data_IF_118992343636
#
_entry.id   IF_118992343636
#
_cell.length_a   1.000
_cell.length_b   1.000
_cell.length_c   1.000
_cell.angle_alpha   90.00
_cell.angle_beta   90.00
_cell.angle_gamma   90.00
#
_symmetry.space_group_name_H-M   'P 1'
#
loop_
_entity.id
_entity.type
_entity.pdbx_description
1 polymer ?
#
# COMPACT_ATOMS: atom_id res chain seq x y z
N UNK A 1 72.65 -62.73 -2.66
CA UNK A 1 73.57 -63.04 -4.18
C UNK A 1 73.51 -61.24 -5.00
N UNK A 2 74.52 -61.60 -5.78
CA UNK A 2 75.01 -59.87 -5.58
C UNK A 2 74.17 -59.20 -7.17
N UNK A 3 74.74 -57.84 -7.18
CA UNK A 3 74.51 -57.41 -8.43
C UNK A 3 73.87 -55.76 -8.35
N UNK A 4 73.42 -54.84 -8.92
CA UNK A 4 74.96 -54.12 -8.88
C UNK A 4 75.37 -52.67 -10.05
N UNK A 5 74.34 -51.60 -9.89
CA UNK A 5 74.79 -50.51 -10.18
C UNK A 5 74.92 -50.38 -11.92
N UNK A 6 74.26 -49.13 -11.80
CA UNK A 6 74.89 -47.92 -13.27
C UNK A 6 73.95 -47.48 -14.01
N UNK A 7 73.51 -46.48 -14.43
CA UNK A 7 74.03 -45.31 -14.24
C UNK A 7 73.37 -43.82 -15.06
N UNK A 8 73.29 -42.60 -14.50
CA UNK A 8 73.18 -41.31 -15.88
C UNK A 8 72.03 -41.36 -17.04
N UNK A 9 71.57 -40.20 -16.71
CA UNK A 9 71.24 -38.71 -17.41
C UNK A 9 69.97 -37.70 -17.14
N UNK A 10 70.29 -36.69 -16.04
CA UNK A 10 70.60 -35.37 -16.90
C UNK A 10 69.36 -34.82 -17.80
N UNK A 11 68.40 -33.94 -17.11
CA UNK A 11 67.91 -32.35 -17.36
C UNK A 11 67.89 -31.40 -15.90
N UNK A 12 68.94 -30.73 -16.82
CA UNK A 12 69.19 -29.13 -16.11
C UNK A 12 67.59 -28.67 -16.33
N UNK A 13 66.87 -27.95 -15.72
CA UNK A 13 65.70 -27.54 -15.62
C UNK A 13 65.55 -25.97 -14.94
N UNK A 14 66.15 -24.42 -15.60
CA UNK A 14 66.10 -23.68 -15.20
C UNK A 14 64.87 -23.23 -14.62
N UNK A 15 64.44 -22.74 -13.65
CA UNK A 15 62.42 -21.71 -13.73
C UNK A 15 63.24 -20.19 -13.04
N UNK A 16 63.20 -19.56 -13.74
CA UNK A 16 62.99 -17.82 -13.95
C UNK A 16 61.68 -17.72 -12.99
N UNK A 17 62.28 -17.45 -11.82
CA UNK A 17 60.63 -17.26 -11.03
C UNK A 17 60.87 -15.13 -11.26
N UNK A 18 59.89 -14.71 -12.16
CA UNK A 18 59.53 -13.64 -12.15
C UNK A 18 58.51 -12.91 -11.43
N UNK A 19 58.91 -12.29 -10.26
CA UNK A 19 57.86 -11.49 -9.43
C UNK A 19 56.75 -10.55 -9.88
N UNK A 20 55.84 -10.47 -10.90
CA UNK A 20 55.61 -9.67 -10.74
C UNK A 20 54.15 -9.24 -9.67
N UNK A 21 55.01 -8.05 -8.56
CA UNK A 21 54.09 -7.16 -7.93
C UNK A 21 53.01 -6.66 -8.31
N UNK A 22 51.79 -7.52 -8.46
CA UNK A 22 50.60 -6.14 -8.82
C UNK A 22 50.17 -5.81 -7.56
N UNK A 23 50.90 -4.43 -7.81
CA UNK A 23 50.04 -3.51 -6.30
C UNK A 23 48.19 -3.16 -6.68
N UNK A 24 47.58 -4.75 -6.03
CA UNK A 24 46.32 -4.25 -5.69
C UNK A 24 46.14 -3.36 -5.06
N UNK A 25 45.80 -1.70 -5.35
CA UNK A 25 44.82 -0.79 -4.63
C UNK A 25 43.76 -0.88 -4.37
N UNK A 26 43.46 -2.01 -2.75
CA UNK A 26 42.05 -1.95 -2.24
C UNK A 26 41.68 -0.42 -2.36
N UNK A 27 41.02 0.14 -2.83
CA UNK A 27 40.32 0.88 -3.15
C UNK A 27 38.82 0.35 -2.06
N UNK A 28 39.45 0.27 -0.96
CA UNK A 28 37.51 0.36 -0.17
C UNK A 28 36.82 1.10 -0.75
N UNK A 29 35.32 0.33 -0.67
CA UNK A 29 34.40 1.87 -1.16
C UNK A 29 34.13 2.40 -0.24
N UNK A 30 33.62 3.86 -0.90
CA UNK A 30 34.05 5.17 -0.36
C UNK A 30 32.95 4.72 0.72
N UNK A 31 33.39 5.31 1.81
CA UNK A 31 32.74 5.27 2.76
C UNK A 31 30.91 6.03 2.57
N UNK A 32 30.22 4.85 2.71
CA UNK A 32 28.49 5.79 2.39
C UNK A 32 28.58 6.66 3.76
N UNK A 33 28.59 7.72 3.04
CA UNK A 33 28.58 9.12 4.20
C UNK A 33 27.12 9.64 3.63
N UNK A 34 26.17 9.85 4.79
CA UNK A 34 25.09 10.43 4.57
C UNK A 34 24.68 11.65 4.92
N UNK A 35 23.64 12.23 4.38
CA UNK A 35 22.97 14.13 4.26
C UNK A 35 21.56 13.77 5.21
N UNK A 36 21.45 14.83 5.63
CA UNK A 36 20.51 14.70 6.28
C UNK A 36 19.68 15.88 5.69
N UNK A 37 18.37 14.88 5.17
CA UNK A 37 17.38 15.88 4.10
C UNK A 37 16.40 16.37 5.02
N UNK A 38 16.06 17.50 5.08
CA UNK A 38 14.49 18.03 5.21
C UNK A 38 13.73 18.16 4.45
N UNK A 39 12.72 17.39 3.79
CA UNK A 39 11.63 17.61 2.94
C UNK A 39 10.26 17.97 3.07
N UNK A 40 9.29 18.73 2.37
CA UNK A 40 8.71 19.53 2.48
C UNK A 40 7.73 19.31 1.47
N UNK A 41 6.54 18.94 1.43
CA UNK A 41 5.53 19.03 0.55
C UNK A 41 4.75 20.33 0.54
N UNK A 42 4.26 21.12 0.04
CA UNK A 42 2.97 22.21 -0.18
C UNK A 42 2.07 22.12 -1.72
N UNK A 43 1.42 22.73 -1.96
CA UNK A 43 0.08 22.89 -2.66
C UNK A 43 0.73 24.31 -3.42
N UNK A 44 1.10 23.90 -4.43
CA UNK A 44 1.53 25.35 -5.56
C UNK A 44 1.13 26.20 -5.51
N UNK A 45 -0.60 26.28 -5.40
CA UNK A 45 -1.59 27.39 -5.44
C UNK A 45 -1.31 28.61 -4.21
N UNK A 46 -1.79 27.32 -3.15
CA UNK A 46 -1.78 28.30 -1.59
C UNK A 46 -0.63 28.30 -1.10
N UNK A 47 0.34 27.62 -1.59
CA UNK A 47 2.21 27.86 -0.90
C UNK A 47 1.88 27.28 0.67
N UNK A 48 0.58 26.52 0.89
CA UNK A 48 0.54 25.80 2.65
C UNK A 48 0.87 24.45 2.38
N UNK A 49 1.69 24.02 3.95
CA UNK A 49 2.23 22.31 3.54
C UNK A 49 0.77 21.45 3.48
N UNK A 50 1.54 20.81 2.54
CA UNK A 50 0.32 19.44 2.24
C UNK A 50 1.04 18.06 2.68
N UNK A 51 -0.06 17.26 2.94
CA UNK A 51 0.49 15.64 3.18
C UNK A 51 0.68 15.06 2.12
N UNK A 52 1.76 13.97 1.50
CA UNK A 52 1.78 12.91 0.79
C UNK A 52 2.25 12.28 0.37
N UNK A 53 2.85 11.22 -0.49
CA UNK A 53 3.40 10.41 -0.89
C UNK A 53 4.80 10.65 -1.45
N UNK A 54 5.87 10.10 -0.75
CA UNK A 54 7.41 10.32 -1.64
C UNK A 54 8.02 9.23 -1.87
N UNK A 55 8.45 9.15 -3.08
CA UNK A 55 9.77 8.67 -3.26
C UNK A 55 10.87 8.72 -3.44
N UNK A 56 11.82 8.16 -2.70
CA UNK A 56 13.28 9.05 -3.02
C UNK A 56 14.19 7.60 -3.74
N UNK A 57 14.92 7.47 -5.10
CA UNK A 57 15.33 7.00 -5.71
C UNK A 57 16.98 7.57 -5.94
N UNK A 58 17.87 6.74 -5.71
CA UNK A 58 19.01 7.24 -5.91
C UNK A 58 19.56 7.31 -7.55
N UNK A 59 21.05 7.31 -8.16
CA UNK A 59 21.61 7.55 -9.13
C UNK A 59 21.24 6.18 -10.12
N UNK A 60 21.25 5.44 -9.32
CA UNK A 60 20.77 3.74 -10.12
C UNK A 60 19.14 3.44 -10.50
N UNK A 61 18.52 4.59 -10.27
CA UNK A 61 16.92 4.33 -9.85
C UNK A 61 16.78 3.44 -8.80
N UNK A 62 17.47 2.90 -7.60
CA UNK A 62 16.71 1.98 -6.80
C UNK A 62 16.67 3.11 -5.39
N UNK A 63 15.61 2.61 -5.08
CA UNK A 63 14.77 3.32 -3.75
C UNK A 63 15.82 3.21 -2.82
N UNK A 64 15.99 4.59 -2.19
CA UNK A 64 16.07 4.91 -0.84
C UNK A 64 15.38 4.32 0.31
N UNK A 65 15.90 3.61 0.93
CA UNK A 65 15.02 3.28 2.68
C UNK A 65 14.88 4.61 3.35
N UNK A 66 14.14 5.02 3.89
CA UNK A 66 13.03 6.03 4.59
C UNK A 66 13.22 5.43 6.24
N UNK A 67 13.88 5.05 6.76
CA UNK A 67 13.63 4.78 8.18
C UNK A 67 12.61 5.44 9.14
N UNK A 68 12.17 7.28 8.69
CA UNK A 68 11.94 8.11 9.53
C UNK A 68 10.51 8.09 8.88
N UNK A 69 10.17 7.51 8.08
CA UNK A 69 8.87 7.53 7.30
C UNK A 69 8.07 5.91 7.01
N UNK A 70 7.03 6.13 7.16
CA UNK A 70 6.20 4.60 7.36
C UNK A 70 5.98 4.60 5.69
N UNK A 71 5.91 3.06 5.36
CA UNK A 71 5.83 2.66 3.87
C UNK A 71 3.93 2.88 3.63
N UNK A 72 3.65 3.53 3.00
CA UNK A 72 2.63 3.05 1.85
C UNK A 72 1.61 1.89 1.80
N UNK A 73 2.70 1.12 1.78
CA UNK A 73 3.03 -0.54 1.52
C UNK A 73 2.68 -1.26 2.77
N UNK A 74 2.91 -0.65 3.96
CA UNK A 74 2.75 -1.35 5.32
C UNK A 74 1.61 -2.67 5.40
N UNK A 75 1.86 -3.95 5.68
CA UNK A 75 0.78 -4.92 6.02
C UNK A 75 0.84 -5.57 4.06
N UNK A 76 1.52 -5.22 3.37
CA UNK A 76 1.33 -6.29 2.40
C UNK A 76 2.95 -6.36 1.89
N UNK A 77 3.20 -7.35 1.07
CA UNK A 77 4.05 -8.34 0.54
C UNK A 77 5.30 -7.83 -0.37
N UNK A 78 6.44 -7.88 0.82
CA UNK A 78 7.55 -7.40 0.13
C UNK A 78 7.37 -6.36 -1.33
N UNK A 79 7.48 -7.30 -2.02
CA UNK A 79 7.55 -6.98 -3.38
C UNK A 79 6.66 -6.01 -4.23
N UNK A 80 5.32 -5.26 -3.53
CA UNK A 80 4.62 -4.71 -4.15
C UNK A 80 4.62 -3.43 -4.59
N UNK A 81 4.88 -2.73 -6.08
CA UNK A 81 5.33 -1.57 -5.89
C UNK A 81 4.32 -0.61 -5.28
N UNK A 82 3.82 -0.38 -4.08
CA UNK A 82 3.22 0.18 -3.33
C UNK A 82 4.37 0.52 -2.12
N UNK A 83 4.83 -0.64 -1.74
CA UNK A 83 5.88 -0.31 -0.77
C UNK A 83 7.31 0.78 -1.38
N UNK A 84 7.23 0.81 -2.58
CA UNK A 84 8.45 2.21 -2.96
C UNK A 84 7.77 3.52 -2.47
N UNK A 85 6.76 3.36 -2.11
CA UNK A 85 6.33 4.93 -1.94
C UNK A 85 6.14 4.98 0.19
N UNK A 86 6.37 6.06 0.60
CA UNK A 86 6.46 6.31 2.05
C UNK A 86 5.53 7.39 2.06
N UNK A 87 4.96 7.61 3.40
CA UNK A 87 3.95 8.66 3.90
C UNK A 87 4.71 9.82 4.67
N UNK A 88 3.90 11.36 4.46
CA UNK A 88 4.60 12.23 4.63
C UNK A 88 3.73 13.17 4.68
N UNK A 89 3.68 12.84 6.36
CA UNK A 89 2.58 13.84 6.59
C UNK A 89 2.63 15.44 7.41
N UNK A 90 4.34 15.85 7.26
CA UNK A 90 5.02 17.06 7.39
C UNK A 90 6.07 16.87 7.96
N UNK A 91 6.59 18.11 7.08
CA UNK A 91 7.57 17.88 6.84
C UNK A 91 8.99 17.57 7.80
N UNK A 92 9.82 16.65 6.98
CA UNK A 92 10.43 15.72 8.24
C UNK A 92 11.77 15.96 7.59
N UNK A 93 13.16 15.61 8.55
CA UNK A 93 14.67 15.20 8.07
C UNK A 93 14.89 13.93 8.05
N UNK A 94 15.13 13.64 6.79
CA UNK A 94 15.67 12.15 6.57
C UNK A 94 16.73 11.82 6.42
N UNK A 95 17.28 10.33 6.71
CA UNK A 95 18.98 10.18 6.66
C UNK A 95 19.05 9.47 5.34
N UNK A 96 19.47 9.97 4.44
CA UNK A 96 19.70 9.60 3.01
C UNK A 96 21.31 9.69 2.06
N UNK A 97 21.88 8.90 1.17
CA UNK A 97 23.09 8.83 0.63
C UNK A 97 23.53 10.20 0.03
N UNK A 98 24.59 10.44 0.27
CA UNK A 98 25.23 11.67 -0.55
C UNK A 98 25.54 11.70 -1.85
N UNK A 99 24.97 11.49 -2.15
CA UNK A 99 24.36 11.78 -3.80
C UNK A 99 23.77 12.21 -4.70
N UNK A 100 23.38 12.28 -6.10
CA UNK A 100 22.80 12.95 -6.81
C UNK A 100 21.55 11.68 -6.27
N UNK A 101 20.33 12.38 -6.12
CA UNK A 101 19.00 11.22 -6.31
C UNK A 101 17.69 12.43 -6.81
N UNK A 102 16.96 11.06 -6.93
CA UNK A 102 15.49 12.10 -7.55
C UNK A 102 14.34 11.46 -6.85
N UNK A 103 13.93 12.58 -6.29
CA UNK A 103 12.75 12.47 -5.33
C UNK A 103 10.96 13.15 -6.13
N UNK A 104 10.32 12.22 -5.93
CA UNK A 104 9.16 12.42 -6.62
C UNK A 104 7.74 12.35 -5.39
N UNK A 105 7.04 12.60 -5.89
CA UNK A 105 5.95 13.29 -5.22
C UNK A 105 4.30 13.41 -5.43
N UNK A 106 3.35 12.84 -4.85
CA UNK A 106 2.21 13.60 -5.13
C UNK A 106 1.32 13.51 -3.78
N UNK A 107 0.00 14.43 -3.80
CA UNK A 107 -1.02 14.24 -2.65
C UNK A 107 -2.11 14.02 -3.38
N UNK A 108 -2.94 13.22 -2.73
CA UNK A 108 -4.20 12.66 -3.01
C UNK A 108 -4.50 12.15 -4.70
N UNK A 109 -5.83 12.53 -4.94
CA UNK A 109 -5.89 12.13 -6.28
C UNK A 109 -6.41 13.28 -7.09
N UNK A 110 -5.89 14.66 -6.32
CA UNK A 110 -5.96 16.20 -7.24
C UNK A 110 -4.88 16.67 -7.73
N UNK A 111 -3.26 15.73 -7.32
CA UNK A 111 -2.00 16.69 -7.83
C UNK A 111 -1.19 15.89 -8.98
N UNK A 112 -0.41 16.70 -9.89
CA UNK A 112 0.18 16.07 -10.64
C UNK A 112 1.54 15.57 -9.83
N UNK A 113 1.83 14.50 -10.13
CA UNK A 113 3.04 13.80 -10.13
C UNK A 113 4.16 15.09 -10.24
N UNK A 114 4.99 15.33 -9.18
CA UNK A 114 5.71 16.11 -9.34
C UNK A 114 7.39 15.14 -8.95
N UNK A 115 8.14 15.72 -10.12
CA UNK A 115 9.77 14.95 -9.84
C UNK A 115 11.20 16.04 -9.64
N UNK A 116 11.94 15.66 -9.07
CA UNK A 116 13.12 16.75 -8.83
C UNK A 116 13.91 16.16 -8.53
N UNK A 117 15.15 16.51 -9.30
CA UNK A 117 16.57 16.15 -9.18
C UNK A 117 17.69 16.73 -8.26
N UNK A 118 18.31 16.53 -6.93
CA UNK A 118 18.79 17.08 -6.21
C UNK A 118 20.31 16.46 -5.94
N UNK A 119 21.00 17.35 -6.44
CA UNK A 119 22.79 16.84 -6.50
C UNK A 119 23.05 17.35 -4.62
N UNK A 120 23.29 15.87 -3.94
CA UNK A 120 24.23 15.87 -2.64
C UNK A 120 25.31 15.31 -2.19
N UNK A 121 25.92 15.29 -3.71
CA UNK A 121 27.55 15.23 -3.48
C UNK A 121 28.40 16.10 -2.31
N UNK A 122 28.75 15.92 -1.37
CA UNK A 122 29.52 16.57 -0.66
C UNK A 122 28.33 17.20 0.62
N UNK A 123 27.31 16.90 0.18
CA UNK A 123 25.87 18.10 1.25
C UNK A 123 25.92 16.73 3.15
N UNK A 124 26.42 17.65 3.83
CA UNK A 124 26.19 16.54 5.19
C UNK A 124 24.58 17.27 5.45
N UNK A 125 23.99 18.24 5.00
CA UNK A 125 22.34 18.48 5.00
C UNK A 125 22.05 19.36 4.15
N UNK A 126 20.77 18.94 3.55
CA UNK A 126 19.80 20.27 2.79
C UNK A 126 18.62 19.89 3.07
N UNK A 127 18.08 20.85 2.26
CA UNK A 127 16.08 21.15 2.60
C UNK A 127 15.82 20.99 1.14
N UNK A 128 14.75 20.71 0.67
CA UNK A 128 13.82 20.42 -0.22
C UNK A 128 12.39 21.23 -0.38
N UNK A 129 12.05 21.41 -0.76
CA UNK A 129 10.27 22.33 -0.66
C UNK A 129 10.09 21.91 -2.06
N UNK A 130 9.16 20.66 -2.27
CA UNK A 130 7.97 20.42 -3.44
C UNK A 130 7.16 21.21 -3.75
N UNK A 131 6.43 21.88 -4.23
CA UNK A 131 5.31 22.27 -5.21
C UNK A 131 4.91 21.42 -5.63
N UNK A 132 3.66 20.79 -5.45
CA UNK A 132 2.69 20.06 -5.90
C UNK A 132 1.59 20.41 -6.48
N UNK A 133 1.51 20.32 -7.71
CA UNK A 133 0.38 21.51 -8.84
C UNK A 133 -0.91 20.49 -8.52
N UNK A 134 -2.38 21.40 -8.07
CA UNK A 134 -3.54 21.11 -7.74
C UNK A 134 -3.80 20.77 -9.22
N UNK A 135 -4.02 19.99 -9.93
CA UNK A 135 -4.87 19.88 -11.82
C UNK A 135 -6.41 19.79 -10.99
N UNK A 136 -7.10 19.61 -9.89
CA UNK A 136 -8.18 19.86 -10.00
C UNK A 136 -9.03 20.08 -8.16
N UNK A 137 -10.00 21.00 -7.77
CA UNK A 137 -10.49 20.58 -6.51
C UNK A 137 -12.03 20.28 -6.26
N UNK A 138 -11.51 18.73 -5.95
CA UNK A 138 -13.37 18.10 -5.68
C UNK A 138 -13.88 18.80 -4.35
N UNK A 139 -13.14 19.30 -3.33
CA UNK A 139 -14.13 20.36 -2.60
C UNK A 139 -14.50 21.55 -2.76
N UNK A 140 -14.11 21.93 -3.78
CA UNK A 140 -14.89 23.12 -3.33
C UNK A 140 -15.44 23.55 -4.77
N UNK A 141 -15.98 22.19 -5.33
CA UNK A 141 -17.36 21.49 -5.85
C UNK A 141 -18.12 20.88 -5.33
N UNK A 142 -17.84 20.94 -3.79
CA UNK A 142 -18.90 20.23 -2.99
C UNK A 142 -18.88 18.70 -2.89
N UNK A 143 -17.70 17.94 -3.28
CA UNK A 143 -17.45 16.10 -3.46
C UNK A 143 -16.42 16.31 -2.34
N UNK A 144 -16.04 14.69 -1.95
CA UNK A 144 -15.80 14.42 -0.81
C UNK A 144 -15.08 13.06 -1.34
N UNK A 145 -13.70 13.10 -0.98
CA UNK A 145 -13.02 12.32 -1.34
C UNK A 145 -13.01 11.16 -0.17
N UNK A 146 -12.91 9.71 -0.53
CA UNK A 146 -13.67 8.95 0.19
C UNK A 146 -12.95 7.28 -0.17
N UNK A 147 -12.79 6.07 1.34
CA UNK A 147 -12.08 5.15 0.75
C UNK A 147 -13.15 4.23 1.45
N UNK A 148 -13.92 3.32 0.97
CA UNK A 148 -15.05 2.68 1.17
C UNK A 148 -14.83 1.44 1.84
N UNK A 149 -13.48 0.92 1.65
CA UNK A 149 -13.43 -0.50 1.93
C UNK A 149 -11.80 -0.16 2.23
N UNK A 150 -11.56 -0.53 3.24
CA UNK A 150 -9.83 -1.17 4.10
C UNK A 150 -10.29 -2.73 4.83
N UNK A 151 -9.03 -2.55 4.48
CA UNK A 151 -8.81 -4.26 5.69
C UNK A 151 -7.58 -4.29 5.81
N UNK A 152 -6.93 -4.19 7.16
CA UNK A 152 -5.50 -4.35 7.48
C UNK A 152 -5.73 -5.57 8.48
N UNK A 153 -4.24 -6.34 8.45
CA UNK A 153 -4.14 -7.78 8.64
C UNK A 153 -2.55 -7.41 8.88
N UNK A 154 -2.33 -8.13 9.91
CA UNK A 154 -0.55 -8.98 10.64
C UNK A 154 0.01 -7.85 10.74
N UNK A 155 -0.94 -6.60 11.11
CA UNK A 155 -0.17 -5.31 11.68
C UNK A 155 -0.79 -5.35 13.04
N UNK A 156 0.05 -4.37 14.01
CA UNK A 156 -0.27 -3.76 15.52
C UNK A 156 -1.27 -3.00 15.22
N UNK A 157 -2.19 -2.95 16.53
CA UNK A 157 -2.87 -2.02 16.65
C UNK A 157 -2.51 -0.48 16.36
N UNK A 158 -1.35 -0.62 17.22
CA UNK A 158 -0.57 0.89 16.74
C UNK A 158 -0.36 1.44 15.77
N UNK A 159 0.66 0.71 14.74
CA UNK A 159 0.77 0.87 13.42
C UNK A 159 -0.45 0.69 12.87
N UNK A 160 -1.73 0.13 13.21
CA UNK A 160 -3.23 0.02 12.09
C UNK A 160 -3.38 1.66 12.38
N UNK A 161 -3.82 2.15 13.73
CA UNK A 161 -4.40 3.24 13.87
C UNK A 161 -3.15 4.78 13.19
N UNK A 162 -2.20 4.54 13.18
CA UNK A 162 -1.27 5.34 12.82
C UNK A 162 -1.47 5.25 11.02
N UNK A 163 -1.62 4.35 10.41
CA UNK A 163 -1.25 4.14 9.32
C UNK A 163 -2.71 4.77 8.58
N UNK A 164 -3.70 4.20 9.31
CA UNK A 164 -5.41 4.93 8.45
C UNK A 164 -5.30 6.27 8.77
N UNK A 165 -4.65 6.90 9.83
CA UNK A 165 -4.70 8.67 9.96
C UNK A 165 -3.74 9.16 8.74
N UNK A 166 -2.45 8.37 8.65
CA UNK A 166 -0.99 9.45 7.79
C UNK A 166 -1.55 8.65 6.32
N UNK A 167 -1.72 7.56 6.12
CA UNK A 167 -2.47 7.33 4.77
C UNK A 167 -3.50 8.18 4.18
N UNK A 168 -4.70 7.85 4.76
CA UNK A 168 -5.95 9.10 4.67
C UNK A 168 -5.77 10.35 4.29
N UNK A 169 -4.85 11.14 5.59
CA UNK A 169 -4.32 12.35 5.19
C UNK A 169 -3.26 12.89 4.15
N UNK A 170 -2.65 12.07 3.31
CA UNK A 170 -2.19 11.84 2.39
C UNK A 170 -2.34 11.61 1.21
N UNK A 171 -3.27 10.74 1.38
CA UNK A 171 -3.98 9.78 -0.12
C UNK A 171 -5.49 11.10 -0.42
N UNK A 172 -5.66 12.45 1.13
CA UNK A 172 -6.23 13.83 0.58
C UNK A 172 -7.88 12.98 1.26
N UNK A 173 -7.93 12.36 1.37
CA UNK A 173 -9.46 11.21 2.10
C UNK A 173 -9.50 12.56 3.46
N UNK A 174 -11.27 12.29 3.36
CA UNK A 174 -11.74 12.93 4.23
C UNK A 174 -12.83 11.73 5.13
N UNK A 175 -13.14 10.72 4.40
CA UNK A 175 -13.73 9.52 4.72
C UNK A 175 -13.09 8.27 4.86
N UNK A 176 -12.69 7.54 5.42
CA UNK A 176 -12.43 6.26 5.43
C UNK A 176 -13.34 5.02 6.34
N UNK A 177 -14.21 3.90 5.50
CA UNK A 177 -15.14 3.10 5.99
C UNK A 177 -13.76 1.97 6.39
N UNK A 178 -13.80 1.44 7.65
CA UNK A 178 -12.86 0.32 8.19
C UNK A 178 -13.37 -0.75 8.26
N UNK A 179 -13.47 -1.68 7.08
CA UNK A 179 -14.35 -2.87 7.03
C UNK A 179 -14.05 -4.02 7.87
N UNK A 180 -15.29 -4.14 9.24
CA UNK A 180 -14.98 -5.54 9.39
C UNK A 180 -15.39 -7.24 8.64
N UNK A 181 -14.79 -7.74 8.75
CA UNK A 181 -14.71 -9.11 7.89
C UNK A 181 -14.89 -10.35 7.97
N UNK A 182 -15.69 -11.25 7.95
CA UNK A 182 -15.52 -12.98 8.49
C UNK A 182 -14.28 -13.58 7.62
N UNK A 183 -13.94 -14.06 8.14
CA UNK A 183 -13.30 -15.42 7.49
C UNK A 183 -12.50 -16.36 8.18
N UNK A 184 -13.31 -17.88 7.96
CA UNK A 184 -12.84 -19.07 9.37
C UNK A 184 -11.36 -19.14 9.51
N UNK A 185 -10.58 -18.80 10.62
CA UNK A 185 -9.63 -18.94 11.03
C UNK A 185 -8.49 -18.17 10.58
N UNK A 186 -8.80 -17.13 9.43
CA UNK A 186 -8.27 -15.69 8.85
C UNK A 186 -8.44 -14.93 9.26
N UNK A 187 -9.47 -14.46 9.96
CA UNK A 187 -10.12 -12.93 10.50
C UNK A 187 -9.26 -12.81 11.62
N UNK A 188 -8.85 -13.44 13.18
CA UNK A 188 -7.73 -13.54 14.07
C UNK A 188 -6.38 -12.96 13.61
N UNK A 189 -6.51 -12.59 12.85
CA UNK A 189 -5.51 -11.63 11.88
C UNK A 189 -5.72 -10.53 11.15
N UNK A 190 -6.91 -10.02 11.13
CA UNK A 190 -7.17 -9.03 10.48
C UNK A 190 -7.32 -7.87 12.16
N UNK A 191 -6.81 -6.79 11.86
CA UNK A 191 -6.50 -6.22 13.05
C UNK A 191 -7.43 -4.86 12.61
N UNK A 192 -8.27 -4.46 11.61
CA UNK A 192 -9.62 -3.98 11.48
C UNK A 192 -10.63 -4.67 12.33
N UNK A 193 -10.71 -5.32 12.34
CA UNK A 193 -11.65 -6.49 13.29
C UNK A 193 -12.13 -6.05 14.59
N UNK A 194 -11.11 -5.59 14.97
CA UNK A 194 -10.20 -4.84 16.59
C UNK A 194 -11.33 -3.58 16.59
N UNK A 195 -11.89 -3.06 15.60
CA UNK A 195 -12.13 -1.25 16.16
C UNK A 195 -13.26 -2.19 16.15
N UNK A 196 -13.88 -1.32 17.47
CA UNK A 196 -15.21 -0.51 17.31
C UNK A 196 -15.75 0.49 16.99
N UNK A 197 -16.87 0.59 16.96
CA UNK A 197 -17.56 2.42 16.02
C UNK A 197 -16.80 3.23 16.47
N UNK A 198 -17.13 3.24 18.47
CA UNK A 198 -16.59 4.31 19.39
C UNK A 198 -14.69 4.49 19.28
N UNK A 199 -14.44 3.81 18.72
CA UNK A 199 -13.04 3.57 18.71
C UNK A 199 -12.52 4.45 17.25
N UNK A 200 -13.49 4.08 16.35
CA UNK A 200 -13.13 4.75 14.96
C UNK A 200 -13.61 5.93 14.59
N UNK A 201 -14.47 6.51 15.53
CA UNK A 201 -14.75 7.94 15.77
C UNK A 201 -13.96 8.82 16.89
N UNK A 202 -13.08 7.91 17.76
CA UNK A 202 -12.36 8.34 18.46
C UNK A 202 -10.64 8.52 17.71
N UNK A 203 -10.24 7.84 16.72
CA UNK A 203 -9.52 8.07 16.06
C UNK A 203 -9.23 9.20 14.70
N UNK A 204 -10.92 9.53 14.51
CA UNK A 204 -11.57 10.87 13.21
C UNK A 204 -10.44 12.23 14.12
N UNK A 205 -10.21 12.36 12.97
CA UNK A 205 -8.90 13.77 12.95
C UNK A 205 -10.32 15.05 12.59
N UNK A 206 -9.61 16.25 12.43
CA UNK A 206 -10.75 17.92 11.95
C UNK A 206 -10.29 17.68 10.43
N UNK A 207 -9.47 16.86 9.67
CA UNK A 207 -9.77 16.33 8.49
C UNK A 207 -10.29 14.52 8.11
N UNK A 208 -9.87 14.26 8.49
CA UNK A 208 -10.50 12.42 8.52
C UNK A 208 -11.18 12.15 9.43
N UNK A 209 -12.52 11.73 8.67
CA UNK A 209 -13.64 10.64 9.60
C UNK A 209 -13.37 9.57 9.46
N UNK A 210 -13.48 8.24 10.22
CA UNK A 210 -13.30 6.83 10.06
C UNK A 210 -15.00 6.48 10.39
N UNK A 211 -15.25 5.54 10.02
CA UNK A 211 -16.34 5.01 9.68
C UNK A 211 -16.64 3.60 9.97
N UNK A 212 -17.35 3.09 10.74
CA UNK A 212 -17.28 1.38 10.37
C UNK A 212 -18.43 0.46 9.14
N UNK A 213 -17.26 -0.10 8.65
CA UNK A 213 -18.06 -1.13 7.41
C UNK A 213 -18.23 -2.36 8.24
N UNK A 214 -18.77 -2.94 6.85
CA UNK A 214 -18.70 -4.46 6.68
C UNK A 214 -18.52 -4.88 5.26
N UNK A 215 -17.58 -5.86 5.15
CA UNK A 215 -17.74 -6.38 4.36
C UNK A 215 -18.39 -8.17 4.05
N UNK A 216 -19.68 -8.09 3.71
CA UNK A 216 -20.97 -9.28 3.09
C UNK A 216 -20.39 -9.56 2.52
N UNK A 217 -19.77 -10.96 2.01
CA UNK A 217 -19.43 -12.15 1.05
C UNK A 217 -20.10 -13.27 1.04
N UNK A 218 -20.37 -13.97 0.15
CA UNK A 218 -20.63 -15.28 -0.50
C UNK A 218 -19.48 -15.68 -0.83
N UNK A 219 -19.18 -17.22 -0.84
CA UNK A 219 -18.15 -18.26 -1.46
C UNK A 219 -18.40 -19.74 -1.93
N UNK A 220 -18.71 -19.87 -2.75
CA UNK A 220 -18.96 -21.11 -3.31
C UNK A 220 -18.15 -22.27 -2.75
N UNK A 221 -16.68 -21.72 -3.26
CA UNK A 221 -14.95 -22.37 -2.49
C UNK A 221 -13.97 -21.36 -2.15
N UNK A 222 -13.06 -21.90 -1.51
CA UNK A 222 -11.59 -20.71 -1.35
C UNK A 222 -11.22 -20.21 -2.10
N UNK A 223 -11.34 -18.67 -1.67
CA UNK A 223 -11.14 -17.60 -2.58
C UNK A 223 -12.08 -17.24 -4.04
N UNK A 224 -12.99 -18.37 -3.73
CA UNK A 224 -14.47 -17.72 -4.99
C UNK A 224 -15.09 -16.55 -4.37
N UNK A 225 -16.04 -15.77 -5.22
CA UNK A 225 -17.03 -14.75 -5.19
C UNK A 225 -18.06 -15.19 -4.80
N UNK A 226 -18.43 -16.42 -5.00
CA UNK A 226 -20.12 -16.94 -4.99
C UNK A 226 -21.05 -16.27 -5.68
N UNK A 227 -22.26 -15.65 -5.34
CA UNK A 227 -23.31 -14.42 -5.26
C UNK A 227 -22.70 -13.50 -5.04
N UNK A 228 -21.76 -13.15 -4.32
CA UNK A 228 -20.85 -11.72 -4.58
C UNK A 228 -20.25 -10.89 -3.34
N UNK A 229 -19.83 -10.31 -3.11
CA UNK A 229 -19.58 -9.17 -2.13
C UNK A 229 -19.82 -7.61 -2.28
N UNK A 230 -20.17 -7.18 -0.61
CA UNK A 230 -20.63 -6.16 -0.60
C UNK A 230 -20.54 -5.52 0.44
N UNK A 231 -20.16 -4.32 0.09
CA UNK A 231 -19.77 -3.15 1.33
C UNK A 231 -21.54 -2.46 2.02
N UNK A 232 -21.59 -2.82 3.42
CA UNK A 232 -22.43 -2.55 4.31
C UNK A 232 -21.95 -1.19 5.43
N UNK A 233 -22.40 -0.33 4.43
CA UNK A 233 -21.54 1.28 5.37
C UNK A 233 -22.83 1.73 6.16
N UNK A 234 -22.46 2.75 7.32
CA UNK A 234 -23.32 2.84 8.00
C UNK A 234 -24.89 2.21 8.92
N UNK A 235 -24.14 1.32 9.21
CA UNK A 235 -24.75 0.21 9.92
C UNK A 235 -24.91 0.53 11.12
N UNK A 236 -26.26 0.31 11.97
CA UNK A 236 -25.67 0.61 13.50
C UNK A 236 -25.43 -0.78 14.16
N UNK A 237 -25.10 -1.85 13.41
CA UNK A 237 -24.74 -3.61 14.54
C UNK A 237 -24.51 -3.90 12.92
N UNK A 238 -23.34 -5.14 13.16
CA UNK A 238 -23.13 -5.77 12.38
C UNK A 238 -24.21 -7.04 11.72
N UNK A 239 -24.34 -6.80 10.05
CA UNK A 239 -25.16 -7.72 9.58
C UNK A 239 -25.08 -9.30 10.03
N UNK A 240 -25.42 -10.14 10.65
CA UNK A 240 -25.15 -11.33 11.02
C UNK A 240 -25.81 -12.54 10.14
N UNK A 241 -25.28 -13.65 9.15
CA UNK A 241 -23.81 -13.77 9.53
C UNK A 241 -23.32 -12.80 8.81
N UNK A 242 -22.05 -12.34 9.36
CA UNK A 242 -21.25 -11.42 8.39
C UNK A 242 -20.74 -11.77 7.16
N UNK A 243 -20.62 -13.48 6.69
CA UNK A 243 -20.01 -13.69 5.69
C UNK A 243 -20.96 -15.06 5.65
N UNK A 244 -21.29 -15.46 4.31
CA UNK A 244 -22.03 -16.82 4.15
C UNK A 244 -20.91 -17.53 2.82
N UNK A 245 -21.52 -18.94 2.67
CA UNK A 245 -21.48 -19.78 2.01
C UNK A 245 -20.22 -20.60 2.50
N UNK A 246 -19.73 -22.20 1.92
CA UNK A 246 -19.15 -22.62 2.08
C UNK A 246 -17.64 -22.72 2.13
N UNK A 247 -17.33 -21.58 1.68
CA UNK A 247 -16.03 -21.45 0.97
C UNK A 247 -15.51 -20.14 1.98
N UNK A 248 -16.20 -19.40 2.91
CA UNK A 248 -15.78 -18.75 4.31
C UNK A 248 -15.85 -19.03 5.27
N UNK A 249 -17.10 -19.66 5.49
CA UNK A 249 -17.39 -20.40 6.98
C UNK A 249 -17.12 -21.87 7.27
N UNK A 250 -16.57 -22.49 6.27
CA UNK A 250 -16.27 -24.11 6.21
C UNK A 250 -17.55 -24.71 6.42
N UNK A 251 -18.68 -24.51 6.66
CA UNK A 251 -19.56 -24.93 7.01
C UNK A 251 -21.09 -23.73 6.94
N UNK A 252 -21.89 -25.14 6.22
CA UNK A 252 -23.42 -24.88 6.01
C UNK A 252 -23.36 -25.07 4.47
N UNK A 253 -24.17 -24.33 3.60
CA UNK A 253 -25.20 -24.62 2.17
C UNK A 253 -24.48 -23.27 1.00
N UNK A 254 -24.35 -23.11 -0.17
CA UNK A 254 -24.23 -22.30 -0.67
C UNK A 254 -25.69 -21.47 -1.52
N UNK A 255 -26.54 -22.29 -0.52
CA UNK A 255 -28.20 -21.72 -0.73
C UNK A 255 -28.42 -20.89 -0.26
N UNK A 256 -27.41 -19.64 0.44
CA UNK A 256 -27.78 -18.23 1.20
C UNK A 256 -27.47 -17.06 -0.10
N UNK A 257 -28.20 -16.09 -0.71
CA UNK A 257 -28.01 -15.56 -1.02
C UNK A 257 -27.47 -14.19 -0.69
N UNK A 258 -26.37 -13.35 -1.22
CA UNK A 258 -25.93 -11.92 -0.37
C UNK A 258 -26.69 -10.83 -0.37
N UNK A 259 -28.50 -10.87 -1.23
CA UNK A 259 -29.58 -10.85 -1.30
C UNK A 259 -29.77 -10.11 0.45
N UNK A 260 -30.13 -11.35 0.85
CA UNK A 260 -30.27 -11.04 2.42
C UNK A 260 -29.58 -10.36 3.77
N UNK A 261 -28.38 -10.03 3.24
CA UNK A 261 -27.52 -9.17 3.95
C UNK A 261 -27.65 -7.74 3.34
N UNK A 262 -27.93 -7.54 2.53
CA UNK A 262 -27.89 -6.49 1.61
C UNK A 262 -29.74 -6.07 2.23
N UNK A 263 -30.20 -6.62 2.02
CA UNK A 263 -32.01 -6.13 2.68
C UNK A 263 -31.99 -5.71 3.97
N UNK A 264 -31.35 -6.22 4.69
CA UNK A 264 -30.89 -6.29 6.11
C UNK A 264 -30.66 -5.21 6.45
N UNK A 265 -29.42 -4.91 6.04
CA UNK A 265 -28.70 -3.36 6.34
C UNK A 265 -29.29 -2.43 5.55
N UNK A 266 -30.13 -2.57 4.47
CA UNK A 266 -31.21 -1.72 3.91
C UNK A 266 -32.31 -1.08 4.74
N UNK A 267 -33.14 -2.24 5.41
CA UNK A 267 -34.01 -2.47 6.67
C UNK A 267 -33.36 -1.30 7.91
N UNK A 268 -32.42 -1.51 7.82
CA UNK A 268 -31.35 -0.50 9.36
C UNK A 268 -30.90 1.23 8.61
N UNK A 269 -31.46 1.28 7.52
CA UNK A 269 -30.46 2.43 7.07
C UNK A 269 -29.39 2.68 6.04
N UNK A 270 -29.05 1.43 5.99
CA UNK A 270 -27.19 1.01 5.95
C UNK A 270 -27.33 1.38 3.96
N UNK A 271 -25.73 2.08 3.96
CA UNK A 271 -25.37 1.72 2.14
C UNK A 271 -25.09 0.96 2.03
N UNK A 272 -25.59 0.27 1.08
CA UNK A 272 -25.20 -1.04 0.00
C UNK A 272 -24.14 -0.34 -0.93
N UNK A 273 -22.85 -0.89 -1.17
CA UNK A 273 -21.73 -0.69 -2.41
C UNK A 273 -21.60 -2.14 -2.60
N UNK A 274 -21.71 -2.36 -4.23
CA UNK A 274 -20.81 -3.14 -4.58
C UNK A 274 -19.50 -3.70 -4.55
N UNK A 275 -19.07 -4.61 -3.95
CA UNK A 275 -17.83 -4.60 -3.91
C UNK A 275 -16.43 -4.91 -5.72
N UNK A 276 -17.14 -5.36 -6.12
CA UNK A 276 -16.29 -5.64 -7.49
C UNK A 276 -17.32 -5.70 -8.70
N UNK A 277 -16.37 -4.87 -9.78
CA UNK A 277 -17.13 -4.64 -10.98
C UNK A 277 -17.76 -5.92 -11.69
N UNK A 278 -16.73 -6.77 -12.02
CA UNK A 278 -17.48 -8.13 -12.92
C UNK A 278 -17.18 -9.41 -11.74
N UNK A 279 -17.62 -9.85 -10.72
CA UNK A 279 -17.46 -11.12 -9.87
C UNK A 279 -18.90 -10.95 -9.10
N UNK A 280 -18.97 -11.90 -8.41
CA UNK A 280 -20.56 -12.32 -7.66
C UNK A 280 -21.50 -12.19 -9.39
N UNK A 281 -22.55 -13.45 -8.58
CA UNK A 281 -23.78 -13.73 -9.57
C UNK A 281 -24.81 -12.34 -9.08
N UNK A 282 -25.02 -12.20 -8.40
CA UNK A 282 -26.04 -10.99 -8.44
C UNK A 282 -25.57 -9.31 -8.10
N UNK A 283 -24.93 -9.07 -8.79
CA UNK A 283 -24.81 -8.07 -8.83
C UNK A 283 -26.06 -7.41 -10.12
N UNK A 284 -26.21 -7.20 -11.03
CA UNK A 284 -26.97 -7.42 -12.09
C UNK A 284 -28.49 -7.51 -11.11
N UNK A 285 -28.78 -8.52 -10.86
CA UNK A 285 -30.33 -8.88 -9.91
C UNK A 285 -30.64 -7.59 -9.29
N UNK A 286 -29.05 -7.56 -8.20
CA UNK A 286 -29.64 -6.13 -6.94
C UNK A 286 -29.69 -5.02 -7.69
N UNK A 287 -29.02 -4.49 -9.13
CA UNK A 287 -28.61 -3.09 -9.62
C UNK A 287 -30.63 -3.40 -9.95
N UNK A 288 -30.53 -3.84 -10.97
CA UNK A 288 -32.12 -3.73 -11.49
C UNK A 288 -33.44 -3.79 -9.97
N UNK A 289 -33.24 -4.33 -9.18
CA UNK A 289 -33.79 -4.09 -7.78
C UNK A 289 -33.90 -2.93 -7.31
N UNK A 290 -32.80 -2.10 -7.68
CA UNK A 290 -32.53 -1.00 -6.91
C UNK A 290 -32.19 -1.07 -5.39
N UNK A 291 -31.36 -1.92 -5.14
CA UNK A 291 -31.07 -2.21 -4.13
C UNK A 291 -29.59 -1.87 -3.68
N UNK A 292 -28.73 -1.56 -4.33
CA UNK A 292 -27.27 -0.99 -4.61
C UNK A 292 -27.79 0.82 -4.57
N UNK A 293 -26.84 1.12 -3.93
CA UNK A 293 -26.04 2.71 -4.10
C UNK A 293 -25.42 2.85 -4.99
N UNK A 294 -24.28 2.09 -4.82
CA UNK A 294 -23.31 2.47 -5.75
C UNK A 294 -22.31 0.77 -6.42
N UNK A 295 -21.71 1.07 -7.13
CA UNK A 295 -21.00 0.07 -7.32
C UNK A 295 -19.27 0.25 -7.63
N UNK A 296 -18.49 -0.18 -7.23
CA UNK A 296 -16.91 -0.04 -7.17
C UNK A 296 -16.32 -0.50 -8.93
N UNK A 297 -16.46 0.97 -9.74
CA UNK A 297 -15.99 0.18 -10.93
C UNK A 297 -14.57 0.05 -11.47
N UNK A 298 -13.85 -0.08 -10.10
CA UNK A 298 -12.41 0.09 -9.81
C UNK A 298 -12.15 -0.54 -8.44
N UNK A 299 -11.31 -1.33 -7.84
CA UNK A 299 -11.26 -1.99 -6.94
C UNK A 299 -9.86 -2.24 -6.08
N UNK A 300 -8.30 -1.59 -7.40
CA UNK A 300 -7.03 -1.69 -7.36
C UNK A 300 -6.73 -3.08 -7.31
N UNK A 301 -7.44 -3.89 -7.80
CA UNK A 301 -6.81 -5.39 -8.22
C UNK A 301 -6.75 -5.73 -9.38
N UNK A 302 -6.08 -6.91 -9.39
CA UNK A 302 -5.91 -7.33 -11.00
C UNK A 302 -6.74 -7.80 -11.67
N UNK A 303 -7.99 -7.52 -11.62
CA UNK A 303 -9.22 -7.81 -12.39
C UNK A 303 -9.63 -6.20 -12.26
N UNK A 304 -10.93 -6.18 -13.21
CA UNK A 304 -12.26 -5.11 -13.35
C UNK A 304 -11.18 -3.37 -13.55
N UNK A 305 -10.42 -3.76 -14.23
CA UNK A 305 -9.45 -1.97 -14.30
C UNK A 305 -10.99 -1.07 -15.47
N UNK A 306 -10.40 -0.37 -15.36
CA UNK A 306 -11.26 0.93 -16.48
C UNK A 306 -11.90 0.56 -17.51
N UNK A 307 -10.18 -0.51 -18.15
CA UNK A 307 -10.77 -0.75 -19.32
C UNK A 307 -11.86 -1.40 -19.71
N UNK A 308 -12.45 -2.43 -18.42
CA UNK A 308 -13.45 -3.38 -18.84
C UNK A 308 -14.49 -2.52 -18.16
N UNK A 309 -15.11 -1.56 -17.85
CA UNK A 309 -15.84 -0.66 -16.59
C UNK A 309 -16.46 0.50 -18.22
N UNK A 310 -15.42 1.13 -18.65
CA UNK A 310 -15.47 2.51 -19.66
C UNK A 310 -15.62 2.21 -20.54
N UNK A 311 -14.44 1.46 -20.99
CA UNK A 311 -14.00 1.39 -22.79
C UNK A 311 -15.03 0.08 -23.57
N UNK A 312 -15.59 0.09 -23.08
CA UNK A 312 -16.59 -1.24 -23.89
C UNK A 312 -17.16 -1.06 -25.24
#
# INVERSE_FOLDING_TARGET
>A
MKLGVRAMRSVLWIVVLALFSTGWLFHSPPEKTDCQLRVELVDAQTGKPIAGLIQILNAQGKRVELDELMSRGLGLPANSTIQEWSILTQPTTMTVPQEPLRIRAFSGLETEYTEQELDLSDKGKATVKLELKRFYNTHAEGYRNANTHVHLQKVTRQESDQYLVDSATADGLDLVFVSYLERAEADAHYTTNRYTPKELHALSTDHVHFGHGEEHRHNFGPGGEGYGHVMLLNIPELVYPVSIGPGISRVGTDGIPVKRGIDRAREMGGTVIWCHNMLGLEDIPNWLAGRLQANNIFDGGTHGSYRHSFYR
#
